data_IF_394908417749
#
_entry.id   IF_394908417749
#
_cell.length_a   1.000
_cell.length_b   1.000
_cell.length_c   1.000
_cell.angle_alpha   90.00
_cell.angle_beta   90.00
_cell.angle_gamma   90.00
#
_symmetry.space_group_name_H-M   'P 1'
#
loop_
_entity.id
_entity.type
_entity.pdbx_description
1 polymer ?
#
# COMPACT_ATOMS: atom_id res chain seq x y z
N UNK A 1 7.31 25.07 -12.85
CA UNK A 1 6.03 24.71 -12.05
C UNK A 1 6.65 23.86 -11.74
N UNK A 2 6.54 22.81 -10.31
CA UNK A 2 6.38 21.88 -9.72
C UNK A 2 5.65 20.82 -10.31
N UNK A 3 6.14 19.28 -10.84
CA UNK A 3 5.85 18.41 -11.48
C UNK A 3 4.43 17.91 -10.34
N UNK A 4 4.89 17.57 -9.00
CA UNK A 4 4.03 17.16 -7.64
C UNK A 4 3.80 18.03 -6.77
N UNK A 5 2.77 18.95 -7.15
CA UNK A 5 2.37 20.03 -6.41
C UNK A 5 1.44 18.98 -5.00
N UNK A 6 0.97 17.90 -5.40
CA UNK A 6 0.33 17.46 -4.46
C UNK A 6 1.14 16.71 -3.10
N UNK A 7 2.81 16.37 -3.68
CA UNK A 7 3.68 15.92 -2.89
C UNK A 7 4.29 16.99 -1.93
N UNK A 8 4.68 18.36 -2.20
CA UNK A 8 5.41 19.46 -1.51
C UNK A 8 4.02 19.75 -0.55
N UNK A 9 3.07 20.04 -1.00
CA UNK A 9 1.63 20.71 -0.41
C UNK A 9 1.67 20.27 0.77
N UNK A 10 1.38 18.73 1.14
CA UNK A 10 0.64 18.02 1.69
C UNK A 10 2.12 16.92 2.72
N UNK A 11 3.20 17.97 3.03
CA UNK A 11 4.22 17.10 3.31
C UNK A 11 3.97 17.51 5.09
N UNK A 12 3.56 18.90 5.61
CA UNK A 12 2.82 19.24 6.96
C UNK A 12 1.96 18.19 8.01
N UNK A 13 0.38 17.63 7.02
CA UNK A 13 -0.58 17.13 7.05
C UNK A 13 -0.26 15.37 7.60
N UNK A 14 0.83 15.20 6.49
CA UNK A 14 1.62 13.99 6.46
C UNK A 14 2.68 13.76 7.73
N UNK A 15 3.17 14.55 8.06
CA UNK A 15 4.16 14.77 9.23
C UNK A 15 3.08 14.64 10.36
N UNK A 16 1.96 15.40 10.48
CA UNK A 16 1.47 15.43 11.96
C UNK A 16 0.57 14.23 11.78
N UNK A 17 0.13 13.69 10.89
CA UNK A 17 -0.80 12.31 10.60
C UNK A 17 -0.01 11.18 11.17
N UNK A 18 1.41 10.92 10.51
CA UNK A 18 2.36 10.21 11.05
C UNK A 18 2.49 10.13 12.07
N UNK A 19 2.81 11.30 13.47
CA UNK A 19 2.77 11.38 14.66
C UNK A 19 1.97 10.85 15.73
N UNK A 20 0.85 11.69 14.88
CA UNK A 20 -0.89 11.09 15.87
C UNK A 20 -0.68 9.54 15.34
N UNK A 21 -0.65 9.18 13.90
CA UNK A 21 -0.71 7.52 14.56
C UNK A 21 0.40 6.75 15.61
N UNK A 22 1.54 7.24 15.18
CA UNK A 22 2.72 6.61 16.55
C UNK A 22 2.20 6.83 17.43
N UNK A 23 1.21 8.17 18.00
CA UNK A 23 1.08 8.41 19.52
C UNK A 23 0.00 7.30 19.65
N UNK A 24 -0.99 7.18 18.76
CA UNK A 24 -2.22 5.97 19.10
C UNK A 24 -1.36 4.96 19.55
N UNK A 25 -0.25 4.23 18.65
CA UNK A 25 0.45 2.88 18.83
C UNK A 25 1.12 2.78 20.12
N UNK A 26 2.12 4.23 20.29
CA UNK A 26 2.41 4.16 21.51
C UNK A 26 1.53 3.83 23.22
N UNK A 27 0.57 4.91 22.70
CA UNK A 27 -0.69 4.54 24.15
C UNK A 27 -0.73 3.31 24.14
N UNK A 28 -1.88 2.42 23.18
CA UNK A 28 -2.08 0.99 23.19
C UNK A 28 -1.06 0.07 23.41
N UNK A 29 0.15 0.30 22.61
CA UNK A 29 1.50 -0.22 23.59
C UNK A 29 1.50 0.08 24.93
N UNK A 30 1.59 0.75 25.32
CA UNK A 30 2.33 1.14 26.70
C UNK A 30 0.74 0.21 27.63
N UNK A 31 -0.34 0.45 27.00
CA UNK A 31 -1.73 -0.45 28.05
C UNK A 31 -1.42 -1.69 28.03
N UNK A 32 -0.77 -2.30 26.76
CA UNK A 32 -0.45 -3.73 27.11
C UNK A 32 0.70 -4.31 27.32
N UNK A 33 1.72 -3.83 27.49
CA UNK A 33 2.84 -4.08 27.74
C UNK A 33 4.16 -3.51 27.89
N UNK A 34 3.80 -2.29 29.37
CA UNK A 34 4.73 -1.36 29.21
C UNK A 34 5.96 -1.67 29.56
N UNK A 35 6.24 -2.66 29.95
CA UNK A 35 7.41 -2.78 30.16
C UNK A 35 8.46 -3.30 28.78
N UNK A 36 8.10 -3.35 27.64
CA UNK A 36 8.81 -3.29 26.34
C UNK A 36 9.25 -1.99 26.29
N UNK A 37 8.92 -0.61 27.13
CA UNK A 37 9.47 0.34 26.52
C UNK A 37 10.91 0.44 27.18
N UNK A 38 11.04 -0.36 28.21
CA UNK A 38 12.97 0.10 28.97
C UNK A 38 13.71 -0.30 28.21
N UNK A 39 13.18 -1.25 26.24
CA UNK A 39 14.21 -1.25 25.66
C UNK A 39 14.14 -0.81 24.45
N UNK A 40 12.65 0.17 24.00
CA UNK A 40 12.65 1.41 22.87
C UNK A 40 12.65 2.11 23.14
N UNK A 41 13.23 2.95 22.33
CA UNK A 41 13.31 4.68 21.81
C UNK A 41 11.80 4.89 21.90
N UNK A 42 11.54 5.91 22.86
CA UNK A 42 9.74 6.14 23.03
C UNK A 42 9.68 7.32 21.87
N UNK A 43 11.09 8.28 21.51
CA UNK A 43 11.44 9.12 20.50
C UNK A 43 11.10 8.83 19.53
N UNK A 44 11.66 7.69 18.80
CA UNK A 44 11.49 7.02 17.60
C UNK A 44 10.40 6.54 17.33
N UNK A 45 9.18 7.63 16.49
CA UNK A 45 8.06 7.33 16.04
C UNK A 45 8.24 5.83 15.19
N UNK A 46 9.17 5.62 13.98
CA UNK A 46 9.30 5.14 12.93
C UNK A 46 8.87 3.51 13.70
N UNK A 47 9.36 3.07 15.17
CA UNK A 47 9.25 1.43 15.80
C UNK A 47 7.34 1.72 16.11
N UNK A 48 6.72 2.92 16.67
CA UNK A 48 5.25 2.17 16.68
C UNK A 48 4.66 2.75 14.91
N UNK A 49 5.15 2.91 14.23
CA UNK A 49 4.47 2.55 12.72
C UNK A 49 5.00 1.62 12.17
N UNK A 50 5.27 0.55 12.74
CA UNK A 50 5.86 -0.81 12.02
C UNK A 50 4.38 -1.74 11.81
N UNK A 51 3.79 -1.88 10.23
CA UNK A 51 3.10 -2.32 10.42
C UNK A 51 2.26 -3.75 10.71
N UNK A 52 3.32 -4.38 11.50
CA UNK A 52 2.66 -5.60 12.00
C UNK A 52 2.44 -5.30 13.43
N UNK A 53 2.78 -4.65 14.33
CA UNK A 53 2.57 -3.96 15.60
C UNK A 53 1.00 -3.10 15.20
N UNK A 54 0.51 -2.13 14.02
CA UNK A 54 -0.71 -2.33 14.06
C UNK A 54 -1.83 -3.15 13.60
N UNK A 55 -1.43 -4.39 12.71
CA UNK A 55 -2.11 -5.35 12.23
C UNK A 55 -2.09 -6.59 13.67
N UNK A 56 -1.47 -6.39 14.51
CA UNK A 56 -1.86 -7.12 15.70
C UNK A 56 -2.87 -6.50 16.70
N UNK A 57 -2.81 -5.17 17.22
CA UNK A 57 -4.05 -4.75 17.80
C UNK A 57 -5.37 -4.72 17.08
N UNK A 58 -5.44 -5.05 15.67
CA UNK A 58 -6.36 -4.84 14.91
C UNK A 58 -6.77 -6.28 14.56
N UNK A 59 -6.08 -7.48 15.15
CA UNK A 59 -6.56 -8.59 15.14
C UNK A 59 -7.34 -10.06 16.39
N UNK A 60 -8.18 -10.22 15.95
CA UNK A 60 -8.76 -10.83 17.06
C UNK A 60 -7.98 -11.42 17.98
N UNK A 61 -7.41 -12.85 17.46
CA UNK A 61 -6.33 -13.76 17.35
C UNK A 61 -5.00 -13.59 17.76
N UNK A 62 -4.90 -12.51 17.88
CA UNK A 62 -3.40 -12.16 17.30
C UNK A 62 -2.43 -12.65 18.39
N UNK A 63 -2.61 -12.85 19.27
CA UNK A 63 -1.74 -13.88 20.34
C UNK A 63 -1.71 -15.40 19.57
N UNK A 64 -1.83 -15.82 19.26
CA UNK A 64 -1.93 -17.17 18.24
C UNK A 64 -1.14 -16.91 16.77
N UNK A 65 -1.21 -15.35 16.68
CA UNK A 65 0.27 -15.44 15.28
C UNK A 65 1.10 -15.07 15.67
N UNK A 66 1.34 -13.53 16.30
CA UNK A 66 2.20 -13.27 16.90
C UNK A 66 2.52 -12.65 18.48
N UNK A 67 3.87 -12.39 18.94
CA UNK A 67 3.88 -11.88 20.13
C UNK A 67 4.29 -10.63 20.14
N UNK A 68 4.09 -9.81 21.35
CA UNK A 68 4.56 -7.91 20.98
C UNK A 68 6.28 -7.99 20.94
N UNK A 69 7.04 -8.93 22.34
CA UNK A 69 8.11 -9.12 21.84
C UNK A 69 8.75 -9.70 21.05
N UNK A 70 8.08 -10.54 19.83
CA UNK A 70 8.08 -10.82 18.10
C UNK A 70 8.25 -9.59 17.49
N UNK A 71 7.57 -8.86 17.30
CA UNK A 71 7.29 -8.03 16.28
C UNK A 71 8.07 -6.67 16.93
N UNK A 72 9.32 -6.23 17.92
CA UNK A 72 9.36 -5.22 18.38
C UNK A 72 11.16 -5.48 18.35
N UNK A 73 10.72 -7.09 18.74
CA UNK A 73 12.49 -7.32 19.25
C UNK A 73 13.44 -6.65 18.38
N UNK A 74 13.59 -6.83 16.64
CA UNK A 74 14.14 -6.03 15.84
C UNK A 74 14.34 -4.45 16.41
N UNK A 75 13.82 -3.62 16.96
CA UNK A 75 13.76 -2.25 17.16
C UNK A 75 14.45 -2.19 18.83
N UNK A 76 14.51 -2.82 19.47
CA UNK A 76 14.86 -2.79 20.54
C UNK A 76 16.95 -2.47 20.69
N UNK A 77 17.22 -1.42 21.58
CA UNK A 77 18.87 -1.29 21.19
C UNK A 77 19.34 -2.97 21.94
N UNK A 78 20.55 -2.81 21.24
CA UNK A 78 21.38 -3.90 21.17
C UNK A 78 21.86 -4.47 22.23
N UNK A 79 22.05 -3.06 23.09
CA UNK A 79 22.27 -3.64 24.69
C UNK A 79 21.54 -3.63 25.92
N UNK A 80 20.24 -3.39 25.52
CA UNK A 80 18.78 -3.61 26.18
C UNK A 80 18.01 -5.17 25.49
N UNK A 81 18.68 -5.78 24.45
CA UNK A 81 18.06 -6.94 23.80
C UNK A 81 17.28 -8.09 24.87
N UNK A 82 16.52 -8.23 25.32
CA UNK A 82 16.34 -9.26 25.96
C UNK A 82 16.57 -10.81 25.44
N UNK A 83 17.28 -11.79 26.34
CA UNK A 83 18.58 -12.96 26.30
C UNK A 83 17.08 -13.87 25.31
N UNK A 84 15.60 -14.10 26.05
CA UNK A 84 14.95 -14.51 25.47
C UNK A 84 13.76 -14.19 25.01
N UNK A 85 13.11 -14.57 24.45
CA UNK A 85 11.23 -13.88 23.85
C UNK A 85 10.63 -14.94 23.46
N UNK A 86 9.70 -14.53 24.15
CA UNK A 86 7.99 -16.06 23.46
C UNK A 86 8.01 -14.75 21.66
N UNK A 87 8.23 -16.12 20.87
CA UNK A 87 7.75 -15.62 19.13
C UNK A 87 6.27 -17.33 19.04
N UNK A 88 5.55 -16.80 18.14
CA UNK A 88 4.88 -17.62 17.17
C UNK A 88 5.51 -17.77 15.96
N UNK A 89 5.39 -19.72 15.49
CA UNK A 89 5.88 -19.95 14.37
C UNK A 89 4.77 -19.94 13.54
N UNK A 90 4.32 -19.80 12.16
CA UNK A 90 3.13 -19.59 11.44
C UNK A 90 2.82 -20.75 10.72
N UNK A 91 1.70 -21.05 9.76
CA UNK A 91 1.58 -22.41 9.64
C UNK A 91 2.37 -23.26 8.75
N UNK A 92 3.04 -22.56 8.33
CA UNK A 92 4.56 -22.83 6.98
C UNK A 92 5.58 -22.93 8.17
N UNK A 93 5.66 -22.58 9.49
CA UNK A 93 6.69 -22.98 10.21
C UNK A 93 7.94 -21.55 10.05
N UNK A 94 7.17 -20.56 9.69
CA UNK A 94 7.99 -19.29 9.87
C UNK A 94 7.93 -18.63 10.99
N UNK A 95 9.05 -17.83 11.70
CA UNK A 95 8.93 -17.23 12.58
C UNK A 95 9.78 -15.98 11.96
N UNK A 96 8.73 -14.85 11.59
CA UNK A 96 9.38 -13.76 11.30
C UNK A 96 9.48 -12.47 12.55
N UNK A 97 10.90 -12.21 12.24
CA UNK A 97 11.06 -10.83 13.34
C UNK A 97 11.26 -9.68 12.71
N UNK A 98 10.70 -8.75 12.25
CA UNK A 98 10.46 -7.19 11.63
C UNK A 98 12.15 -6.55 12.37
N UNK A 99 12.72 -5.56 11.39
CA UNK A 99 14.61 -5.46 11.16
C UNK A 99 15.44 -7.09 11.14
N UNK A 100 15.15 -8.05 11.43
CA UNK A 100 16.22 -8.87 11.27
C UNK A 100 15.89 -10.06 10.76
N UNK A 101 14.95 -10.51 10.23
CA UNK A 101 14.73 -11.57 8.84
C UNK A 101 13.86 -12.44 9.49
N UNK A 102 13.90 -14.00 8.80
CA UNK A 102 12.86 -14.95 9.04
C UNK A 102 13.59 -16.59 9.94
N UNK A 103 12.68 -17.03 10.22
CA UNK A 103 13.56 -17.99 11.04
C UNK A 103 12.22 -19.48 10.48
N UNK A 104 13.37 -20.14 9.31
CA UNK A 104 12.63 -21.11 8.98
C UNK A 104 12.60 -22.75 9.80
N UNK A 105 11.36 -23.39 10.56
CA UNK A 105 11.79 -24.58 11.16
C UNK A 105 10.37 -25.19 10.40
N UNK A 106 10.71 -26.88 10.90
CA UNK A 106 9.51 -27.87 10.56
C UNK A 106 8.22 -27.72 11.97
N UNK A 107 8.54 -26.82 12.57
CA UNK A 107 7.90 -26.85 13.72
C UNK A 107 6.15 -25.90 13.28
N UNK A 108 5.50 -26.03 13.10
CA UNK A 108 4.12 -24.95 12.69
C UNK A 108 3.16 -24.73 13.46
N UNK A 109 2.81 -23.87 13.70
CA UNK A 109 1.44 -23.26 14.52
C UNK A 109 1.84 -23.31 15.90
N UNK A 110 3.01 -22.89 16.53
CA UNK A 110 3.60 -23.23 17.94
C UNK A 110 4.18 -22.34 18.51
N UNK A 111 3.82 -22.12 19.78
CA UNK A 111 4.68 -20.91 20.48
C UNK A 111 6.32 -21.44 20.80
N UNK A 112 6.85 -20.61 20.60
CA UNK A 112 8.16 -21.52 20.59
C UNK A 112 9.44 -20.27 21.35
N UNK A 113 10.47 -20.22 22.24
CA UNK A 113 11.59 -18.91 22.40
C UNK A 113 12.56 -18.75 21.57
N UNK A 114 12.35 -17.36 21.46
CA UNK A 114 13.99 -17.18 20.73
C UNK A 114 14.88 -17.01 21.41
N UNK A 115 15.79 -17.53 21.30
CA UNK A 115 16.93 -16.79 22.66
C UNK A 115 18.11 -16.44 21.78
N UNK A 116 18.85 -15.40 22.20
CA UNK A 116 19.83 -14.63 21.83
C UNK A 116 21.05 -14.41 22.41
N UNK A 117 21.56 -15.27 22.00
CA UNK A 117 23.36 -15.17 23.16
C UNK A 117 24.23 -14.61 22.03
N UNK A 118 25.12 -13.58 22.60
CA UNK A 118 26.25 -13.28 22.07
C UNK A 118 25.77 -13.03 20.37
N UNK A 119 24.97 -12.38 20.06
CA UNK A 119 24.44 -12.23 18.46
C UNK A 119 23.95 -13.34 17.40
N UNK A 120 23.58 -14.08 18.26
CA UNK A 120 23.53 -16.05 17.51
C UNK A 120 22.03 -16.53 18.16
N UNK A 121 21.95 -16.64 17.57
CA UNK A 121 19.82 -17.11 17.39
C UNK A 121 19.97 -18.34 17.50
N UNK A 122 18.52 -18.98 18.49
CA UNK A 122 18.66 -20.37 17.91
C UNK A 122 16.83 -20.05 18.83
N UNK A 123 16.37 -21.18 17.99
CA UNK A 123 14.73 -21.40 18.87
C UNK A 123 15.03 -23.01 19.45
N UNK A 124 14.17 -22.60 20.52
CA UNK A 124 13.76 -23.75 21.40
C UNK A 124 12.28 -23.75 21.92
N UNK A 125 11.89 -25.30 21.99
CA UNK A 125 10.48 -25.75 22.98
C UNK A 125 10.46 -26.57 24.03
N UNK A 126 10.18 -25.76 24.97
CA UNK A 126 10.10 -26.55 26.57
C UNK A 126 11.66 -26.66 26.91
N UNK A 127 12.69 -25.76 26.34
CA UNK A 127 13.83 -26.43 26.92
C UNK A 127 15.08 -26.57 25.29
N UNK A 128 14.45 -27.65 24.72
CA UNK A 128 14.83 -28.11 23.28
C UNK A 128 15.15 -27.33 22.15
N UNK A 129 16.57 -27.29 21.96
CA UNK A 129 16.81 -26.77 20.76
C UNK A 129 15.67 -27.35 19.00
N UNK A 130 15.49 -26.62 18.75
CA UNK A 130 14.75 -26.55 17.48
C UNK A 130 15.83 -26.07 16.17
N UNK A 131 15.52 -26.83 15.50
CA UNK A 131 16.56 -27.02 14.13
C UNK A 131 15.87 -25.87 12.88
N UNK A 132 16.81 -25.42 12.69
CA UNK A 132 16.09 -24.33 12.11
C UNK A 132 17.27 -23.20 10.60
N UNK A 133 16.83 -22.67 9.71
CA UNK A 133 17.88 -21.81 9.10
C UNK A 133 17.01 -20.21 8.85
N UNK A 134 18.27 -19.63 8.82
CA UNK A 134 17.91 -18.50 8.65
C UNK A 134 17.79 -17.58 7.54
N UNK A 135 17.08 -16.90 6.95
CA UNK A 135 16.68 -16.27 5.72
C UNK A 135 16.84 -14.54 6.27
N UNK A 136 17.62 -13.79 5.49
CA UNK A 136 17.50 -12.51 5.45
C UNK A 136 16.32 -11.64 4.79
N UNK A 137 15.66 -10.38 5.38
CA UNK A 137 14.92 -9.57 4.85
C UNK A 137 15.04 -9.38 3.42
N UNK A 138 13.89 -9.40 2.82
CA UNK A 138 13.88 -8.42 1.55
C UNK A 138 13.89 -7.23 1.80
N UNK A 139 14.87 -6.35 1.56
CA UNK A 139 14.30 -4.74 1.05
C UNK A 139 14.64 -4.70 -0.37
N UNK A 140 13.37 -3.24 -0.48
CA UNK A 140 13.67 -2.66 -1.68
C UNK A 140 13.57 -1.59 -1.38
N UNK A 141 13.93 -0.25 -2.36
CA UNK A 141 13.65 0.94 -2.37
C UNK A 141 14.56 1.49 -1.48
N UNK A 142 16.21 1.04 -1.87
CA UNK A 142 17.44 1.25 -1.06
C UNK A 142 17.22 1.11 0.04
N UNK A 143 16.85 -0.10 0.60
CA UNK A 143 16.94 -0.95 1.89
C UNK A 143 15.63 -0.30 3.13
N UNK A 144 14.78 0.60 2.29
CA UNK A 144 13.55 1.19 3.37
C UNK A 144 12.42 0.45 2.83
N UNK A 145 12.07 -0.28 2.39
CA UNK A 145 10.78 -0.98 2.44
C UNK A 145 11.18 -2.61 2.30
N UNK A 146 10.36 -3.24 3.31
CA UNK A 146 10.70 -4.74 3.36
C UNK A 146 9.81 -5.58 2.99
N UNK A 147 10.17 -6.09 1.85
CA UNK A 147 9.19 -6.77 0.63
C UNK A 147 8.80 -8.47 1.61
N UNK A 148 7.44 -9.00 2.04
CA UNK A 148 7.62 -9.82 3.04
C UNK A 148 7.57 -11.16 2.08
N UNK A 149 8.65 -12.28 2.92
CA UNK A 149 9.05 -13.50 1.48
C UNK A 149 7.86 -14.51 1.47
N UNK A 150 7.03 -14.14 2.89
CA UNK A 150 5.96 -15.29 3.22
C UNK A 150 4.87 -14.67 3.63
N UNK A 151 3.56 -14.80 3.41
CA UNK A 151 2.71 -14.18 4.18
C UNK A 151 2.88 -14.32 5.61
N UNK A 152 2.20 -13.34 6.48
CA UNK A 152 2.25 -12.82 7.68
C UNK A 152 0.83 -13.52 8.76
N UNK A 153 0.63 -14.85 9.29
CA UNK A 153 -0.83 -14.96 9.89
C UNK A 153 -1.80 -13.76 10.21
N UNK A 154 -1.25 -12.20 10.33
CA UNK A 154 -1.94 -11.23 11.02
C UNK A 154 -2.99 -11.21 9.51
N UNK A 155 -2.06 -11.25 8.42
CA UNK A 155 -2.53 -10.62 7.86
C UNK A 155 -3.96 -11.31 6.70
N UNK A 156 -4.06 -12.50 7.05
CA UNK A 156 -5.17 -13.81 6.98
C UNK A 156 -6.67 -13.16 6.93
N UNK A 157 -7.05 -12.10 7.64
CA UNK A 157 -8.29 -11.79 7.52
C UNK A 157 -8.52 -11.10 6.44
N UNK A 158 -7.56 -10.44 5.95
CA UNK A 158 -7.66 -8.98 4.71
C UNK A 158 -7.69 -9.73 3.50
N UNK A 159 -7.26 -10.60 2.85
CA UNK A 159 -7.30 -11.77 1.47
C UNK A 159 -9.17 -11.91 1.54
N UNK A 160 -9.76 -11.03 1.36
CA UNK A 160 -10.82 -11.09 1.03
C UNK A 160 -11.58 -11.11 -0.55
N UNK A 161 -11.82 -12.49 -1.19
CA UNK A 161 -11.89 -11.95 -2.21
C UNK A 161 -13.83 -10.87 -2.82
N UNK A 162 -12.97 -10.40 -4.15
CA UNK A 162 -14.51 -9.34 -4.40
C UNK A 162 -15.07 -10.07 -5.21
N UNK A 163 -16.58 -10.21 -4.84
CA UNK A 163 -17.67 -10.26 -5.73
C UNK A 163 -18.70 -9.27 -5.76
N UNK A 164 -19.08 -8.96 -6.98
CA UNK A 164 -20.37 -7.87 -6.73
C UNK A 164 -21.70 -7.64 -6.43
N UNK A 165 -21.97 -9.14 -6.17
CA UNK A 165 -23.00 -9.69 -5.33
C UNK A 165 -23.06 -10.29 -4.41
N UNK A 166 -21.89 -10.63 -3.63
CA UNK A 166 -21.76 -10.99 -2.51
C UNK A 166 -21.03 -10.45 -1.63
N UNK A 167 -22.10 -9.59 -0.65
CA UNK A 167 -21.04 -9.35 0.82
C UNK A 167 -20.37 -10.03 1.46
N UNK A 168 -19.36 -9.40 2.14
CA UNK A 168 -19.08 -10.42 3.58
C UNK A 168 -18.44 -12.04 3.42
N UNK A 169 -17.59 -11.94 1.77
CA UNK A 169 -17.28 -13.60 1.50
C UNK A 169 -15.90 -13.72 2.63
N UNK A 170 -15.58 -14.85 2.79
CA UNK A 170 -14.49 -15.01 3.84
C UNK A 170 -13.18 -15.24 3.38
N UNK A 171 -12.41 -14.84 4.24
CA UNK A 171 -11.09 -14.70 3.70
C UNK A 171 -10.36 -16.19 3.11
N UNK A 172 -9.75 -15.66 2.32
CA UNK A 172 -9.04 -16.88 1.34
C UNK A 172 -7.58 -16.82 1.61
N UNK A 173 -7.10 -18.02 1.58
CA UNK A 173 -5.36 -18.60 1.07
C UNK A 173 -5.23 -17.65 0.56
N UNK A 174 -3.62 -17.44 -0.16
CA UNK A 174 -3.05 -16.78 -1.27
C UNK A 174 -1.63 -17.33 -1.02
N UNK A 175 -1.00 -17.42 -2.30
CA UNK A 175 0.20 -17.59 -2.25
C UNK A 175 1.69 -16.60 -2.43
N UNK A 176 2.07 -16.36 -1.46
CA UNK A 176 3.19 -15.25 -1.66
C UNK A 176 5.06 -15.39 -1.75
N UNK A 177 5.09 -16.91 -1.22
CA UNK A 177 6.23 -17.08 -1.40
C UNK A 177 7.22 -17.26 -3.42
N UNK A 178 6.56 -18.01 -3.57
CA UNK A 178 7.02 -17.89 -4.86
C UNK A 178 6.45 -17.01 -6.08
N UNK A 179 5.28 -15.86 -6.01
CA UNK A 179 5.07 -14.76 -6.47
C UNK A 179 5.92 -13.77 -5.99
N UNK A 180 6.58 -13.77 -4.93
CA UNK A 180 7.87 -12.55 -4.46
C UNK A 180 8.75 -13.17 -5.44
N UNK A 181 9.50 -13.94 -5.57
CA UNK A 181 10.76 -14.88 -6.03
C UNK A 181 10.56 -14.41 -7.33
N UNK A 182 9.42 -14.52 -8.20
CA UNK A 182 8.91 -14.50 -10.04
C UNK A 182 8.61 -12.59 -10.10
N UNK A 183 8.54 -12.04 -8.88
CA UNK A 183 8.24 -10.66 -9.37
C UNK A 183 9.01 -9.35 -8.60
N UNK A 184 9.86 -9.90 -7.85
CA UNK A 184 10.82 -9.39 -7.14
C UNK A 184 11.80 -8.50 -8.42
N UNK A 185 12.23 -9.00 -9.32
CA UNK A 185 13.31 -7.69 -10.83
C UNK A 185 12.19 -6.76 -11.63
N UNK A 186 10.84 -7.13 -10.84
CA UNK A 186 10.24 -6.19 -11.57
C UNK A 186 9.99 -5.01 -10.90
N UNK A 187 9.47 -5.54 -9.56
CA UNK A 187 8.91 -4.29 -8.44
C UNK A 187 10.15 -3.64 -8.30
N UNK A 188 11.69 -3.59 -8.22
CA UNK A 188 12.86 -3.25 -7.80
C UNK A 188 12.96 -2.25 -8.89
N UNK A 189 12.78 -3.20 -10.42
CA UNK A 189 12.63 -2.07 -12.24
C UNK A 189 11.73 -0.60 -11.71
N UNK A 190 10.41 -1.03 -11.41
CA UNK A 190 9.39 0.07 -11.24
C UNK A 190 9.99 0.96 -10.32
N UNK A 191 10.40 0.58 -9.11
CA UNK A 191 11.65 1.36 -7.89
C UNK A 191 12.38 2.40 -8.52
N UNK A 192 12.98 1.60 -8.85
CA UNK A 192 14.40 2.34 -9.66
C UNK A 192 13.44 3.48 -11.05
N UNK A 193 13.03 3.43 -11.40
CA UNK A 193 12.49 4.38 -12.40
C UNK A 193 11.55 5.39 -11.63
N UNK A 194 10.60 5.13 -10.84
CA UNK A 194 10.33 5.90 -9.61
C UNK A 194 11.25 7.69 -9.14
N UNK A 195 11.85 6.61 -7.85
CA UNK A 195 13.28 7.22 -7.76
C UNK A 195 14.20 8.26 -8.89
N UNK A 196 14.49 7.47 -10.41
CA UNK A 196 14.50 8.20 -11.09
C UNK A 196 14.07 9.51 -12.05
N UNK A 197 12.89 9.39 -11.99
CA UNK A 197 12.31 10.27 -12.72
C UNK A 197 11.10 10.59 -11.65
N UNK A 198 10.83 10.08 -10.72
CA UNK A 198 9.70 10.48 -10.02
C UNK A 198 10.07 11.02 -8.95
N UNK A 199 11.03 11.30 -7.80
CA UNK A 199 11.57 11.31 -7.03
C UNK A 199 11.11 12.31 -5.76
N UNK A 200 10.06 13.03 -6.11
CA UNK A 200 9.52 13.45 -4.99
C UNK A 200 8.17 12.61 -4.67
N UNK A 201 7.71 11.44 -5.54
CA UNK A 201 6.96 10.84 -5.66
C UNK A 201 7.37 9.38 -4.45
N UNK A 202 8.64 9.38 -5.14
CA UNK A 202 9.26 8.26 -4.25
C UNK A 202 9.33 8.38 -2.90
N UNK A 203 9.89 9.55 -2.78
CA UNK A 203 10.24 10.12 -1.26
C UNK A 203 8.73 10.25 -0.24
N UNK A 204 7.66 10.60 -1.08
CA UNK A 204 6.43 10.37 -0.17
C UNK A 204 6.08 8.72 0.40
N UNK A 205 6.16 8.07 -1.17
CA UNK A 205 5.92 6.73 -0.97
C UNK A 205 6.89 6.12 0.65
N UNK A 206 8.06 6.33 0.52
CA UNK A 206 8.57 6.07 2.12
C UNK A 206 8.71 6.71 2.87
N UNK A 207 7.92 7.69 2.85
CA UNK A 207 7.55 8.29 3.93
C UNK A 207 6.47 8.08 4.56
N UNK A 208 5.54 7.36 3.88
CA UNK A 208 3.87 6.70 4.70
C UNK A 208 4.16 5.10 4.72
N UNK A 209 4.76 4.55 4.02
CA UNK A 209 4.63 3.17 3.34
C UNK A 209 6.49 2.36 4.09
N UNK A 210 5.75 1.30 4.29
CA UNK A 210 7.12 0.11 4.59
C UNK A 210 7.23 -1.08 4.65
N UNK A 211 5.99 -1.28 4.03
CA UNK A 211 6.27 -2.86 3.30
C UNK A 211 5.06 -3.36 2.45
N UNK A 212 5.71 -4.27 1.78
CA UNK A 212 5.10 -4.90 0.35
C UNK A 212 4.68 -6.13 0.73
N UNK A 213 3.39 -6.88 0.00
CA UNK A 213 3.45 -8.26 -0.06
C UNK A 213 2.62 -8.53 -1.18
N UNK A 214 3.40 -9.19 -2.16
CA UNK A 214 3.28 -9.88 -3.33
C UNK A 214 2.19 -10.61 -3.34
N UNK A 215 1.44 -11.09 -4.12
CA UNK A 215 0.72 -12.19 -3.83
C UNK A 215 0.23 -12.41 -5.02
N UNK A 216 -0.28 -14.07 -4.97
CA UNK A 216 -1.48 -14.56 -5.92
C UNK A 216 -2.95 -15.33 -5.85
N UNK A 217 -4.28 -14.28 -6.19
CA UNK A 217 -5.20 -14.76 -6.01
C UNK A 217 -6.02 -14.22 -6.86
N UNK A 218 -6.73 -15.06 -8.05
CA UNK A 218 -7.51 -14.15 -9.12
C UNK A 218 -8.57 -13.35 -8.34
N UNK A 219 -9.29 -13.59 -7.46
CA UNK A 219 -10.31 -13.51 -6.58
C UNK A 219 -10.25 -12.02 -5.79
N UNK A 220 -8.96 -12.17 -5.25
CA UNK A 220 -8.63 -11.12 -4.61
C UNK A 220 -7.54 -10.04 -4.93
N UNK A 221 -8.66 -8.22 -5.01
CA UNK A 221 -7.57 -7.65 -5.44
C UNK A 221 -6.46 -6.60 -4.99
N UNK A 222 -5.75 -6.16 -5.59
CA UNK A 222 -4.44 -5.46 -4.93
C UNK A 222 -5.50 -4.35 -3.62
N UNK A 223 -4.70 -4.32 -2.50
CA UNK A 223 -5.58 -3.40 -1.23
C UNK A 223 -4.37 -2.80 -0.31
N UNK A 224 -5.19 -1.77 0.69
CA UNK A 224 -5.01 -1.35 1.19
C UNK A 224 -5.53 -1.45 2.54
N UNK A 225 -5.07 -1.26 3.97
CA UNK A 225 -5.85 -1.47 5.21
C UNK A 225 -5.53 -0.31 6.17
N UNK A 226 -6.82 0.03 7.13
CA UNK A 226 -5.72 0.80 7.80
C UNK A 226 -5.70 0.40 9.28
N UNK A 227 -6.04 -1.06 8.99
CA UNK A 227 -5.65 -2.09 10.25
C UNK A 227 -4.19 -2.87 10.08
N UNK A 228 -3.41 -2.68 8.71
CA UNK A 228 -2.97 -2.71 8.29
C UNK A 228 -2.04 -1.24 7.86
N UNK A 229 -1.71 -0.45 8.55
CA UNK A 229 -1.30 1.13 7.51
C UNK A 229 0.40 0.71 7.63
N UNK A 230 0.62 1.77 6.21
CA UNK A 230 2.21 1.74 6.30
C UNK A 230 2.27 0.78 5.09
N UNK A 231 1.27 -0.65 4.76
CA UNK A 231 1.63 -1.55 4.35
C UNK A 231 0.40 -1.72 2.49
N UNK A 232 1.43 -2.13 1.57
CA UNK A 232 0.40 -2.47 0.23
C UNK A 232 0.11 -3.93 -0.04
N UNK A 233 -0.13 -4.31 -0.42
CA UNK A 233 -0.85 -5.77 -0.91
C UNK A 233 -1.16 -5.94 -2.25
N UNK A 234 0.28 -6.34 -3.59
CA UNK A 234 -0.43 -6.24 -4.49
C UNK A 234 -0.42 -7.99 -4.80
N UNK A 235 -1.63 -7.97 -5.82
CA UNK A 235 -2.17 -9.17 -6.42
C UNK A 235 -1.50 -8.81 -7.73
N UNK A 236 -0.63 -10.27 -8.11
CA UNK A 236 0.16 -10.52 -9.55
C UNK A 236 -0.31 -11.76 -10.21
N UNK A 237 -0.05 -11.25 -11.77
CA UNK A 237 -0.35 -12.47 -12.82
C UNK A 237 0.92 -12.40 -12.93
N UNK A 238 1.41 -13.98 -13.83
CA UNK A 238 3.28 -14.11 -13.93
C UNK A 238 3.54 -13.07 -15.29
N UNK A 239 2.51 -12.51 -16.13
CA UNK A 239 2.59 -11.53 -16.85
C UNK A 239 3.07 -10.11 -16.58
N UNK A 240 2.97 -9.67 -15.30
CA UNK A 240 2.98 -8.76 -14.89
C UNK A 240 4.29 -8.06 -14.59
N UNK A 241 4.38 -6.77 -15.39
CA UNK A 241 6.47 -6.33 -15.45
C UNK A 241 6.42 -5.06 -14.36
N UNK A 242 7.42 -4.51 -14.84
CA UNK A 242 7.51 -2.97 -14.15
C UNK A 242 6.51 -2.23 -14.40
N UNK A 243 5.76 -1.79 -15.80
CA UNK A 243 4.68 -0.95 -15.93
C UNK A 243 3.56 -1.38 -15.04
N UNK A 244 3.06 -2.38 -14.62
CA UNK A 244 2.37 -3.14 -13.51
C UNK A 244 2.56 -2.45 -11.91
N UNK A 245 3.76 -2.70 -11.58
CA UNK A 245 4.66 -2.13 -10.32
C UNK A 245 4.61 -0.82 -10.44
N UNK A 246 4.59 0.09 -11.46
CA UNK A 246 4.50 1.41 -11.21
C UNK A 246 3.33 2.31 -11.23
N UNK A 247 2.26 1.70 -11.96
CA UNK A 247 0.46 2.11 -11.45
C UNK A 247 0.59 1.57 -9.93
N UNK A 248 0.53 0.51 -9.63
CA UNK A 248 -0.30 -0.19 -8.36
C UNK A 248 0.75 0.38 -7.09
N UNK A 249 2.12 0.65 -7.51
CA UNK A 249 3.23 1.86 -6.57
C UNK A 249 2.28 2.98 -6.36
N UNK A 250 2.20 3.64 -7.63
CA UNK A 250 1.56 4.48 -7.25
C UNK A 250 0.26 5.11 -6.73
N UNK A 251 -0.81 4.02 -7.34
CA UNK A 251 -1.83 4.04 -6.41
C UNK A 251 -1.94 3.54 -5.44
N UNK A 252 -1.66 2.20 -5.04
CA UNK A 252 -1.56 1.82 -3.26
C UNK A 252 -0.99 2.45 -2.05
N UNK A 253 0.21 2.99 -2.38
CA UNK A 253 1.04 3.92 -1.99
C UNK A 253 -0.31 5.44 -1.24
N UNK A 254 0.19 5.64 -2.10
CA UNK A 254 -1.34 6.62 -1.83
C UNK A 254 -2.55 6.74 -1.38
N UNK A 255 -3.19 5.36 -0.89
CA UNK A 255 -3.94 4.94 -0.26
C UNK A 255 -3.72 5.19 1.31
N UNK A 256 -2.24 5.12 1.10
CA UNK A 256 -1.07 4.95 2.92
C UNK A 256 -1.17 6.43 3.13
N UNK A 257 -0.59 7.25 1.95
CA UNK A 257 -0.44 8.84 1.96
C UNK A 257 -1.64 9.45 2.46
N UNK A 258 -2.84 9.10 1.78
CA UNK A 258 -4.11 9.90 2.02
C UNK A 258 -4.70 9.61 3.59
N UNK A 259 -4.32 8.07 3.60
CA UNK A 259 -4.63 7.57 5.25
C UNK A 259 -4.33 8.67 6.43
N UNK A 260 -2.90 8.77 6.19
CA UNK A 260 -2.33 9.42 7.01
C UNK A 260 -2.49 11.15 6.75
N UNK A 261 -2.64 11.94 5.78
CA UNK A 261 -2.86 13.32 5.59
C UNK A 261 -4.36 13.73 6.27
N UNK A 262 -5.17 12.68 6.26
CA UNK A 262 -6.60 12.77 6.81
C UNK A 262 -7.09 12.06 8.05
N UNK A 263 -5.85 11.31 8.81
CA UNK A 263 -5.87 11.26 9.54
C UNK A 263 -6.79 11.74 10.87
N UNK A 264 -6.71 13.47 11.04
CA UNK A 264 -7.53 13.97 11.94
C UNK A 264 -8.70 14.44 10.94
N UNK A 265 -9.63 14.11 10.74
CA UNK A 265 -10.79 14.08 9.53
C UNK A 265 -11.31 15.79 9.87
N UNK A 266 -11.28 15.63 11.14
CA UNK A 266 -12.68 16.60 11.83
C UNK A 266 -11.59 18.16 11.53
N UNK A 267 -10.43 18.21 11.21
CA UNK A 267 -10.14 18.98 10.52
C UNK A 267 -10.29 20.03 9.42
N UNK A 268 -10.85 18.84 8.55
CA UNK A 268 -11.52 18.81 7.08
C UNK A 268 -12.54 18.67 6.36
N UNK A 269 -13.30 18.40 7.53
CA UNK A 269 -14.78 18.07 7.14
C UNK A 269 -15.95 18.53 8.22
N UNK A 270 -16.71 19.03 8.10
CA UNK A 270 -18.03 19.57 9.17
C UNK A 270 -18.74 18.43 9.51
N UNK A 271 -18.80 17.44 9.11
CA UNK A 271 -19.77 16.27 8.82
C UNK A 271 -18.98 14.71 8.90
N UNK A 272 -19.59 13.68 9.65
CA UNK A 272 -19.07 12.24 9.38
C UNK A 272 -19.37 11.93 8.17
N UNK A 273 -17.96 12.08 7.41
CA UNK A 273 -17.84 11.70 5.61
C UNK A 273 -18.24 10.92 5.52
N UNK A 274 -17.65 9.64 6.55
CA UNK A 274 -17.40 8.04 6.39
C UNK A 274 -18.61 7.82 6.50
N UNK A 275 -20.11 8.21 6.93
CA UNK A 275 -21.57 7.56 6.77
C UNK A 275 -22.01 8.11 6.18
N UNK A 276 -21.69 9.52 5.54
CA UNK A 276 -22.39 10.53 4.80
C UNK A 276 -22.31 9.61 2.65
N UNK A 277 -23.51 9.46 2.89
CA UNK A 277 -23.91 9.01 1.17
C UNK A 277 -23.66 9.77 -0.14
N UNK A 278 -23.31 10.22 -0.92
CA UNK A 278 -22.48 10.83 -1.82
C UNK A 278 -24.22 11.00 -2.83
N UNK A 279 -25.32 10.29 -2.61
CA UNK A 279 -26.00 10.33 -3.62
C UNK A 279 -27.15 10.94 -2.59
N UNK A 280 -27.12 11.11 -1.59
CA UNK A 280 -28.08 11.82 -1.38
C UNK A 280 -27.92 13.19 -0.78
N UNK A 281 -26.30 13.83 -0.66
CA UNK A 281 -26.26 15.29 -0.74
C UNK A 281 -25.90 15.53 -2.62
N UNK A 282 -26.10 15.06 -3.63
CA UNK A 282 -26.29 15.49 -5.13
C UNK A 282 -26.91 15.14 -5.54
N UNK A 283 -28.35 14.33 -4.69
CA UNK A 283 -29.41 13.79 -5.36
C UNK A 283 -29.86 13.20 -6.37
N UNK A 284 -28.48 11.69 -6.45
CA UNK A 284 -28.49 10.70 -7.20
C UNK A 284 -28.55 9.69 -6.47
N UNK A 285 -29.55 9.03 -7.10
CA UNK A 285 -30.44 7.65 -6.14
C UNK A 285 -29.42 5.97 -6.44
N UNK A 286 -28.39 6.38 -7.16
CA UNK A 286 -27.41 5.45 -8.05
C UNK A 286 -26.19 5.54 -7.38
N UNK A 287 -25.99 6.54 -6.30
CA UNK A 287 -24.13 6.35 -6.52
C UNK A 287 -24.49 6.33 -4.70
N UNK A 288 -23.83 5.33 -4.48
CA UNK A 288 -23.88 4.21 -3.11
C UNK A 288 -22.24 4.70 -2.45
N UNK A 289 -21.82 5.26 -2.94
CA UNK A 289 -20.38 5.55 -1.85
C UNK A 289 -20.42 6.61 -0.85
N UNK A 290 -19.85 6.83 0.07
CA UNK A 290 -19.72 8.14 1.10
C UNK A 290 -18.95 9.05 0.13
N UNK A 291 -19.06 10.31 0.82
CA UNK A 291 -18.28 11.28 0.44
C UNK A 291 -16.46 11.11 0.95
N UNK A 292 -16.52 10.13 1.77
CA UNK A 292 -14.69 9.71 1.89
C UNK A 292 -14.34 9.07 0.75
N UNK A 293 -14.98 7.57 0.36
CA UNK A 293 -14.57 7.45 -0.64
C UNK A 293 -14.59 7.91 -1.85
N UNK A 294 -15.63 8.76 -2.55
CA UNK A 294 -15.34 8.98 -3.29
C UNK A 294 -13.88 10.46 -3.64
N UNK A 295 -14.05 11.27 -2.28
CA UNK A 295 -12.96 12.16 -2.26
C UNK A 295 -11.44 11.01 -2.43
N UNK A 296 -11.04 10.35 -1.71
CA UNK A 296 -10.31 8.85 -1.74
C UNK A 296 -9.94 8.72 -3.32
N UNK A 297 -10.85 8.28 -3.73
CA UNK A 297 -10.61 7.76 -4.97
C UNK A 297 -10.61 9.01 -6.06
N UNK A 298 -10.93 10.19 -6.06
CA UNK A 298 -10.30 11.10 -6.87
C UNK A 298 -8.84 11.30 -6.31
N UNK A 299 -8.45 11.65 -5.47
CA UNK A 299 -7.03 11.51 -4.78
C UNK A 299 -6.10 10.15 -5.31
N UNK A 300 -6.28 9.46 -4.87
CA UNK A 300 -5.17 8.31 -5.24
C UNK A 300 -5.68 8.30 -7.10
N UNK A 301 -6.11 8.68 -7.85
CA UNK A 301 -6.38 9.12 -9.52
C UNK A 301 -5.56 9.90 -9.85
N UNK A 302 -5.34 10.90 -8.99
CA UNK A 302 -4.95 12.53 -9.32
C UNK A 302 -3.51 11.99 -9.18
N UNK A 303 -2.94 11.27 -8.46
CA UNK A 303 -1.87 10.80 -8.18
C UNK A 303 -0.97 10.00 -9.09
N UNK A 304 -1.47 9.15 -9.40
CA UNK A 304 -1.37 8.52 -10.45
C UNK A 304 -0.81 9.32 -11.46
N UNK A 305 -2.20 10.22 -11.90
CA UNK A 305 -2.12 11.27 -12.96
C UNK A 305 -0.45 11.75 -12.87
N UNK A 306 -0.04 12.28 -11.85
CA UNK A 306 1.05 13.31 -11.17
C UNK A 306 2.20 12.21 -12.10
N UNK A 307 2.19 11.30 -11.63
CA UNK A 307 3.44 10.03 -11.73
C UNK A 307 3.64 9.90 -13.57
N UNK A 308 2.70 9.33 -14.19
CA UNK A 308 2.36 8.68 -15.24
C UNK A 308 2.09 10.41 -16.28
N UNK A 309 2.49 11.81 -16.16
CA UNK A 309 2.20 12.64 -17.06
C UNK A 309 3.77 13.00 -16.88
N UNK A 310 4.70 12.84 -15.86
CA UNK A 310 6.05 12.67 -15.52
C UNK A 310 6.88 11.16 -16.39
N UNK A 311 6.34 10.74 -16.80
CA UNK A 311 6.72 9.57 -17.57
C UNK A 311 6.45 9.39 -19.09
N UNK A 312 4.99 10.04 -18.59
CA UNK A 312 4.69 10.16 -20.65
C UNK A 312 6.14 10.92 -21.19
N UNK A 313 6.22 12.19 -20.65
CA UNK A 313 7.34 12.63 -21.45
C UNK A 313 8.70 12.71 -21.32
N UNK A 314 9.06 11.68 -20.01
CA UNK A 314 10.57 11.03 -20.42
C UNK A 314 10.66 9.83 -21.24
N UNK A 315 9.51 9.60 -22.12
CA UNK A 315 9.83 8.42 -22.87
C UNK A 315 10.34 7.22 -22.71
N UNK A 316 10.73 6.72 -21.68
CA UNK A 316 11.00 5.35 -21.09
C UNK A 316 10.75 4.05 -21.41
N UNK A 317 9.60 4.26 -22.16
CA UNK A 317 9.26 2.57 -22.36
C UNK A 317 9.20 2.69 -23.83
N UNK A 318 8.66 0.78 -24.32
CA UNK A 318 8.98 0.66 -25.78
C UNK A 318 8.44 -0.82 -26.04
N UNK A 319 7.51 -1.21 -27.12
CA UNK A 319 6.36 -2.07 -27.51
C UNK A 319 5.48 -2.30 -26.95
N UNK A 320 5.47 -3.66 -25.77
CA UNK A 320 4.35 -4.32 -25.08
C UNK A 320 4.18 -2.78 -23.87
N UNK A 321 5.77 -3.03 -23.44
CA UNK A 321 5.71 -1.47 -22.20
C UNK A 321 5.22 -0.55 -22.68
N UNK A 322 5.49 0.13 -23.52
CA UNK A 322 4.75 1.21 -24.47
C UNK A 322 2.99 1.02 -24.35
N UNK A 323 2.35 0.00 -25.16
CA UNK A 323 1.36 -0.27 -25.23
C UNK A 323 0.41 -0.55 -23.82
N UNK A 324 1.19 -0.95 -22.96
CA UNK A 324 0.16 -0.97 -21.28
C UNK A 324 0.58 0.12 -20.47
N UNK A 325 1.39 0.91 -20.90
CA UNK A 325 1.48 2.47 -19.97
C UNK A 325 0.61 2.99 -20.77
N UNK A 326 0.04 3.29 -21.94
CA UNK A 326 -0.80 4.56 -22.66
C UNK A 326 -2.05 3.72 -22.31
N UNK A 327 -2.42 2.41 -22.30
CA UNK A 327 -3.46 1.76 -22.27
C UNK A 327 -3.73 2.28 -20.54
N UNK A 328 -2.96 1.99 -19.27
CA UNK A 328 -3.53 2.58 -18.09
C UNK A 328 -3.42 4.12 -18.70
N UNK A 329 -2.73 4.63 -19.06
CA UNK A 329 -3.35 6.16 -18.53
C UNK A 329 -4.38 6.29 -19.15
N UNK A 330 -5.04 6.10 -20.46
CA UNK A 330 -6.38 6.04 -20.96
C UNK A 330 -7.63 5.39 -19.72
N UNK A 331 -7.51 3.87 -19.54
CA UNK A 331 -8.48 4.15 -18.54
C UNK A 331 -8.85 4.49 -17.46
N UNK A 332 -7.48 5.59 -16.46
CA UNK A 332 -7.49 6.48 -15.60
C UNK A 332 -8.44 7.30 -15.90
N UNK A 333 -8.19 7.70 -17.06
CA UNK A 333 -9.44 9.35 -17.54
C UNK A 333 -11.33 9.05 -16.39
N UNK A 334 -11.72 8.53 -16.98
CA UNK A 334 -12.83 7.95 -16.94
C UNK A 334 -13.07 7.84 -15.13
N UNK A 335 -12.31 8.09 -14.39
CA UNK A 335 -12.26 7.96 -12.88
C UNK A 335 -12.27 9.23 -11.80
N UNK A 336 -11.46 10.32 -12.89
CA UNK A 336 -11.66 11.70 -12.77
C UNK A 336 -12.90 12.41 -12.30
N UNK A 337 -14.01 11.97 -12.81
CA UNK A 337 -15.07 12.41 -12.51
C UNK A 337 -15.85 11.63 -11.47
N UNK A 338 -15.63 11.99 -10.30
CA UNK A 338 -16.82 11.34 -9.10
C UNK A 338 -17.52 11.94 -8.45
N UNK A 339 -18.14 13.30 -9.08
CA UNK A 339 -19.23 13.67 -8.91
C UNK A 339 -19.28 14.34 -7.34
N UNK A 340 -18.10 14.73 -7.24
CA UNK A 340 -18.14 15.35 -6.20
C UNK A 340 -18.40 17.14 -6.13
N UNK A 341 -18.19 17.42 -7.58
CA UNK A 341 -18.14 18.80 -7.48
C UNK A 341 -20.15 19.27 -7.58
N UNK A 342 -20.88 17.97 -7.52
CA UNK A 342 -22.37 18.73 -7.13
C UNK A 342 -22.35 18.98 -5.43
N UNK A 343 -21.48 18.69 -4.53
CA UNK A 343 -22.03 19.05 -3.03
C UNK A 343 -22.06 20.40 -2.93
N UNK A 344 -22.91 20.60 -1.14
CA UNK A 344 -22.87 21.90 -0.84
C UNK A 344 -21.80 21.84 -0.29
N UNK A 345 -20.25 22.85 -0.62
CA UNK A 345 -19.30 22.22 0.05
C UNK A 345 -19.33 23.33 1.32
N UNK A 346 -19.86 24.59 1.69
CA UNK A 346 -19.92 25.23 2.73
C UNK A 346 -20.71 24.12 4.22
N UNK A 347 -21.32 23.12 3.73
CA UNK A 347 -21.88 22.01 4.47
C UNK A 347 -21.34 20.97 4.67
N UNK A 348 -20.02 20.69 3.98
CA UNK A 348 -19.48 19.06 4.02
C UNK A 348 -17.92 19.53 4.46
N UNK A 349 -17.09 21.11 4.29
CA UNK A 349 -15.78 20.91 4.51
C UNK A 349 -16.04 21.82 5.34
N UNK A 350 -14.93 21.52 6.17
CA UNK A 350 -14.14 23.00 6.51
C UNK A 350 -13.38 24.39 5.49
N UNK A 351 -13.03 25.22 5.93
CA UNK A 351 -12.26 26.18 4.89
C UNK A 351 -11.04 25.19 4.54
N UNK A 352 -10.04 24.39 5.38
CA UNK A 352 -8.94 24.18 5.44
C UNK A 352 -9.48 22.21 4.17
N UNK A 353 -10.54 22.12 4.66
CA UNK A 353 -10.99 20.51 3.93
C UNK A 353 -11.29 20.94 1.99
N UNK A 354 -11.71 22.64 2.07
CA UNK A 354 -11.97 23.38 0.64
C UNK A 354 -10.82 23.45 0.07
N UNK A 355 -10.10 23.84 0.39
CA UNK A 355 -8.61 24.38 -0.20
C UNK A 355 -8.07 22.81 -0.82
N UNK A 356 -8.05 21.83 0.29
CA UNK A 356 -7.65 20.35 -0.40
C UNK A 356 -8.12 19.80 -1.52
N UNK A 357 -10.02 19.91 -1.33
CA UNK A 357 -10.30 19.33 -2.11
C UNK A 357 -10.09 20.31 -3.85
N UNK A 358 -10.00 21.50 -3.79
CA UNK A 358 -9.66 21.96 -4.66
C UNK A 358 -8.46 22.53 -5.05
N UNK A 359 -7.82 21.88 -4.37
CA UNK A 359 -6.09 21.71 -4.94
C UNK A 359 -6.21 20.48 -5.99
N UNK A 360 -6.27 18.97 -5.27
CA UNK A 360 -6.83 18.20 -6.09
C UNK A 360 -7.36 18.04 -7.15
N UNK A 361 -8.64 18.48 -7.26
CA UNK A 361 -9.21 18.72 -8.83
C UNK A 361 -8.56 19.52 -9.43
N UNK A 362 -8.24 20.95 -9.34
CA UNK A 362 -7.27 21.55 -10.06
C UNK A 362 -6.22 20.85 -10.80
N UNK A 363 -5.54 20.39 -9.91
CA UNK A 363 -4.18 18.90 -10.46
C UNK A 363 -5.11 18.05 -11.52
N UNK A 364 -5.86 17.22 -11.15
CA UNK A 364 -6.21 16.33 -11.46
C UNK A 364 -6.67 16.90 -13.56
N UNK A 365 -7.70 17.98 -13.01
CA UNK A 365 -8.50 18.61 -14.47
C UNK A 365 -6.80 19.16 -15.46
N UNK A 366 -6.28 19.67 -14.66
CA UNK A 366 -4.86 20.07 -15.45
C UNK A 366 -3.88 19.31 -16.04
N UNK A 367 -3.91 18.06 -15.47
CA UNK A 367 -3.09 16.59 -16.01
C UNK A 367 -3.82 16.26 -17.08
N UNK A 368 -5.39 16.24 -16.89
CA UNK A 368 -6.07 15.29 -17.52
C UNK A 368 -6.16 16.30 -19.42
N UNK A 369 -5.84 17.36 -18.78
CA UNK A 369 -5.56 18.56 -20.20
C UNK A 369 -4.76 18.14 -21.08
N UNK A 370 -3.43 18.12 -19.81
CA UNK A 370 -2.02 17.81 -20.76
C UNK A 370 -1.88 16.26 -21.40
N UNK A 371 -2.71 15.57 -21.20
CA UNK A 371 -2.61 14.06 -21.52
C UNK A 371 -3.69 13.83 -22.87
N UNK A 372 -4.12 14.85 -23.08
CA UNK A 372 -5.79 14.38 -24.07
C UNK A 372 -5.30 13.80 -25.00
N UNK A 373 -4.00 13.67 -25.66
CA UNK A 373 -3.64 13.32 -26.84
C UNK A 373 -3.91 11.88 -26.80
N UNK A 374 -3.95 11.12 -25.26
CA UNK A 374 -4.65 10.16 -25.88
C UNK A 374 -6.34 9.39 -25.72
N UNK A 375 -6.99 10.65 -25.71
CA UNK A 375 -8.21 10.29 -25.33
C UNK A 375 -8.62 9.79 -26.78
N UNK A 376 -9.61 8.79 -26.67
CA UNK A 376 -10.25 8.53 -28.05
C UNK A 376 -9.56 7.33 -28.88
N UNK A 377 -8.09 7.27 -28.55
CA UNK A 377 -7.06 6.18 -29.24
C UNK A 377 -7.35 5.10 -28.80
N UNK A 378 -7.89 4.50 -27.52
CA UNK A 378 -7.94 2.98 -27.51
C UNK A 378 -9.32 2.65 -26.87
N UNK A 379 -9.84 1.53 -27.49
CA UNK A 379 -11.02 0.94 -26.66
C UNK A 379 -11.20 0.48 -25.82
N UNK A 380 -11.54 0.73 -24.86
CA UNK A 380 -11.63 0.00 -23.27
C UNK A 380 -13.30 -0.68 -22.92
N UNK A 381 -14.01 -1.08 -24.02
CA UNK A 381 -14.91 -1.62 -24.04
C UNK A 381 -15.35 -2.66 -22.94
N UNK A 382 -13.93 -3.77 -23.20
CA UNK A 382 -14.24 -4.99 -22.78
C UNK A 382 -13.56 -5.11 -21.45
N UNK A 383 -13.19 -3.23 -20.83
CA UNK A 383 -12.34 -3.81 -19.35
C UNK A 383 -13.26 -4.04 -18.68
N UNK A 384 -12.66 -4.66 -17.19
CA UNK A 384 -13.02 -4.81 -15.82
C UNK A 384 -13.52 -3.58 -15.34
N UNK A 385 -13.12 -3.66 -13.77
CA UNK A 385 -13.13 -2.34 -12.74
C UNK A 385 -11.78 -1.83 -12.81
N UNK A 386 -10.81 -3.47 -12.56
CA UNK A 386 -9.81 -2.95 -12.07
C UNK A 386 -9.19 -3.11 -13.90
N UNK A 387 -8.24 -2.29 -14.31
CA UNK A 387 -7.37 -2.72 -15.49
C UNK A 387 -6.58 -3.99 -16.00
N UNK A 388 -6.90 -4.42 -16.62
CA UNK A 388 -7.09 -6.03 -17.56
C UNK A 388 -5.46 -5.49 -18.70
N UNK A 389 -4.62 -5.47 -18.89
CA UNK A 389 -3.49 -6.24 -19.94
C UNK A 389 -4.31 -7.22 -21.23
N UNK A 390 -4.28 -8.06 -20.62
CA UNK A 390 -4.72 -8.98 -21.31
C UNK A 390 -6.10 -8.91 -22.27
N UNK A 391 -7.11 -8.14 -21.54
CA UNK A 391 -8.51 -7.82 -22.17
C UNK A 391 -8.09 -6.32 -22.90
N UNK A 392 -7.10 -5.27 -22.29
CA UNK A 392 -6.67 -4.33 -23.14
C UNK A 392 -5.80 -4.44 -24.58
N UNK A 393 -5.45 -5.49 -24.50
CA UNK A 393 -4.75 -5.67 -26.06
C UNK A 393 -5.48 -7.01 -27.00
N UNK A 394 -6.51 -8.06 -26.63
CA UNK A 394 -7.65 -8.15 -27.22
C UNK A 394 -8.35 -6.99 -27.90
N UNK A 395 -8.64 -5.89 -27.25
CA UNK A 395 -9.62 -4.66 -28.01
C UNK A 395 -8.60 -3.92 -28.69
N UNK A 396 -7.15 -3.66 -28.06
CA UNK A 396 -5.93 -3.00 -28.68
C UNK A 396 -5.07 -3.83 -29.48
N UNK A 397 -5.10 -4.28 -30.46
CA UNK A 397 -3.62 -5.42 -31.29
C UNK A 397 -2.36 -4.24 -30.99
N UNK A 398 -1.21 -5.14 -30.19
CA UNK A 398 -0.06 -4.52 -30.24
C UNK A 398 0.39 -4.58 -31.78
N UNK A 399 0.17 -5.20 -32.46
CA UNK A 399 0.30 -5.31 -33.96
C UNK A 399 -0.18 -3.98 -34.97
N UNK A 400 -1.10 -3.30 -34.78
CA UNK A 400 -1.61 -2.37 -34.88
C UNK A 400 -0.98 -0.85 -33.76
N UNK A 401 -0.75 -1.13 -32.79
CA UNK A 401 -0.15 -0.09 -31.86
C UNK A 401 1.01 0.53 -32.65
N UNK A 402 1.70 -0.26 -33.50
CA UNK A 402 2.66 0.60 -34.62
C UNK A 402 2.54 1.65 -35.47
N UNK A 403 1.18 1.93 -35.77
CA UNK A 403 0.67 2.95 -36.63
C UNK A 403 0.13 4.09 -35.59
N UNK A 404 0.19 4.22 -34.37
CA UNK A 404 -0.66 4.33 -33.60
C UNK A 404 0.65 5.39 -32.70
N UNK A 405 1.92 5.01 -32.25
CA UNK A 405 2.85 4.77 -31.91
C UNK A 405 3.31 6.47 -31.81
N UNK A 406 3.64 6.34 -33.24
CA UNK A 406 4.59 7.46 -33.80
C UNK A 406 3.64 8.95 -33.73
N UNK A 407 2.41 8.92 -32.90
CA UNK A 407 1.56 10.32 -32.12
C UNK A 407 1.50 10.79 -30.58
N UNK A 408 2.90 9.22 -30.60
CA UNK A 408 2.87 9.95 -28.98
C UNK A 408 4.37 10.01 -28.74
N UNK A 409 5.12 11.14 -27.65
CA UNK A 409 6.66 10.91 -27.63
C UNK A 409 7.51 10.02 -27.92
N UNK A 410 8.37 10.43 -28.52
CA UNK A 410 9.45 9.20 -29.31
C UNK A 410 10.39 8.39 -28.53
#
# INVERSE_FOLDING_TARGET
MSTFVLCETFQQEISNGRGAIADTMKSLLYNQAPELFEGLDFERDEIFLEPLLLAYFNHEHRNQCATLPQLLFGYFDKAARPERIPVVSAGNGVVHLPQIGYFKTGVKHAQLDLVCQNGTFHLEQNGVHVAHTFEDRLMVADGKLEVYRYNHPLFNPYYVPYDPWIKDLPPVEVEVEDTVKHHLPELEKAFAILKQYCPQFYDEILSTNRSITLFHNRAVYCFVTLCIHGSIFLTTLPENDAVFFLEELMHQCSHNTFNTMLFNKEDYFEIDVEQAMLGEHINKQNESRTIYSALHGLYTVVKRYEGFNVLYHQDIFSGRQKHEFLGRIGDIKKRLNTGLDGLDFDKVYTPKGREIYQLIKQTGDGLAERLHAIDGVFDFSNQPSEFSYAKFSEANPLDQFGHIASRFPS
#
